data_IF_180987957854
#
_entry.id   IF_180987957854
#
_cell.length_a   1.000
_cell.length_b   1.000
_cell.length_c   1.000
_cell.angle_alpha   90.00
_cell.angle_beta   90.00
_cell.angle_gamma   90.00
#
_symmetry.space_group_name_H-M   'P 1'
#
loop_
_entity.id
_entity.type
_entity.pdbx_description
1 polymer ?
#
# COMPACT_ATOMS: atom_id res chain seq x y z
N UNK A 1 -51.95 -26.18 26.17
CA UNK A 1 -51.28 -24.93 26.08
C UNK A 1 -49.82 -25.41 25.47
N UNK A 2 -49.54 -25.88 23.93
CA UNK A 2 -48.54 -26.60 23.17
C UNK A 2 -47.68 -25.34 22.19
N UNK A 3 -46.60 -25.48 23.28
CA UNK A 3 -45.27 -24.67 22.32
C UNK A 3 -45.18 -25.52 21.14
N UNK A 4 -45.51 -24.41 20.11
CA UNK A 4 -44.97 -24.85 18.50
C UNK A 4 -43.50 -25.07 18.63
N UNK A 5 -43.04 -25.31 18.74
CA UNK A 5 -41.18 -25.55 18.31
C UNK A 5 -41.36 -26.01 16.69
N UNK A 6 -40.82 -24.97 16.10
CA UNK A 6 -40.72 -25.28 14.61
C UNK A 6 -39.21 -25.67 14.50
N UNK A 7 -38.65 -26.84 13.71
CA UNK A 7 -37.63 -26.84 13.90
C UNK A 7 -37.46 -26.52 12.01
N UNK A 8 -36.30 -25.62 11.49
CA UNK A 8 -36.09 -25.39 10.46
C UNK A 8 -35.41 -23.89 10.31
N UNK A 9 -34.26 -23.49 11.30
CA UNK A 9 -34.00 -22.00 10.70
C UNK A 9 -32.39 -23.25 11.27
N UNK A 10 -32.01 -23.78 9.86
CA UNK A 10 -31.02 -23.91 9.30
C UNK A 10 -30.24 -22.28 8.68
N UNK A 11 -28.89 -22.47 9.97
CA UNK A 11 -28.08 -21.76 9.97
C UNK A 11 -27.90 -21.05 8.46
N UNK A 12 -28.84 -20.11 8.30
CA UNK A 12 -28.49 -19.04 6.85
C UNK A 12 -27.00 -18.78 6.38
N UNK A 13 -25.89 -19.60 5.71
CA UNK A 13 -25.18 -18.98 5.26
C UNK A 13 -25.47 -17.79 4.65
N UNK A 14 -24.82 -16.73 4.64
CA UNK A 14 -24.81 -15.38 4.03
C UNK A 14 -23.98 -16.34 2.80
N UNK A 15 -24.74 -16.15 2.29
CA UNK A 15 -24.09 -16.94 0.38
C UNK A 15 -22.95 -15.68 0.19
N UNK A 16 -21.83 -15.78 0.70
CA UNK A 16 -20.69 -14.59 0.01
C UNK A 16 -20.99 -15.27 -1.79
N UNK A 17 -20.46 -14.29 -2.69
CA UNK A 17 -20.44 -13.98 -4.06
C UNK A 17 -18.91 -14.16 -4.09
N UNK A 18 -18.27 -14.41 -5.05
CA UNK A 18 -16.54 -14.35 -5.25
C UNK A 18 -16.58 -14.13 -7.07
N UNK A 19 -16.08 -12.94 -6.86
CA UNK A 19 -15.58 -11.78 -8.28
C UNK A 19 -13.85 -12.34 -8.05
N UNK A 20 -13.58 -12.47 -9.12
CA UNK A 20 -12.40 -12.76 -9.97
C UNK A 20 -11.90 -10.91 -10.54
N UNK A 21 -10.68 -10.73 -10.50
CA UNK A 21 -9.91 -9.61 -10.82
C UNK A 21 -8.92 -10.16 -11.22
N UNK A 22 -8.34 -9.36 -12.53
CA UNK A 22 -7.09 -9.17 -12.93
C UNK A 22 -6.29 -7.63 -12.64
N UNK A 23 -5.33 -7.99 -11.83
CA UNK A 23 -4.34 -7.41 -10.86
C UNK A 23 -3.41 -7.04 -11.89
N UNK A 24 -3.14 -5.40 -12.22
CA UNK A 24 -1.75 -5.21 -13.19
C UNK A 24 -0.88 -4.18 -11.87
N UNK A 25 -0.01 -4.71 -11.11
CA UNK A 25 0.56 -3.89 -10.43
C UNK A 25 1.87 -3.56 -10.79
N UNK A 26 2.32 -2.43 -10.97
CA UNK A 26 3.44 -1.91 -11.15
C UNK A 26 4.50 -1.26 -9.94
N UNK A 27 5.51 -1.62 -9.55
CA UNK A 27 6.20 -1.31 -8.38
C UNK A 27 7.11 -0.25 -9.44
N UNK A 28 6.89 1.35 -9.09
CA UNK A 28 7.95 1.74 -10.41
C UNK A 28 9.09 2.64 -9.41
N UNK A 29 9.25 2.79 -8.18
CA UNK A 29 10.25 3.42 -7.95
C UNK A 29 10.03 3.61 -5.97
N UNK A 30 11.32 3.56 -5.15
CA UNK A 30 11.18 4.53 -3.89
C UNK A 30 12.18 6.20 -3.96
N UNK A 31 11.84 7.01 -3.45
CA UNK A 31 12.02 8.10 -3.00
C UNK A 31 12.87 8.24 -1.21
N UNK A 32 13.42 9.01 -1.21
CA UNK A 32 13.94 9.45 -0.19
C UNK A 32 14.87 8.58 0.88
N UNK A 33 15.51 7.67 -0.11
CA UNK A 33 15.82 6.86 0.72
C UNK A 33 17.41 7.09 0.84
N UNK A 34 17.82 6.65 1.79
CA UNK A 34 19.51 7.09 2.35
C UNK A 34 19.69 6.16 1.01
N UNK A 35 21.43 7.02 0.46
CA UNK A 35 22.07 6.18 -0.82
C UNK A 35 23.00 5.59 0.00
N UNK A 36 22.63 4.00 -0.07
CA UNK A 36 23.99 3.21 0.36
C UNK A 36 24.09 2.29 -0.62
N UNK A 37 25.04 1.75 -0.51
CA UNK A 37 25.78 0.82 -1.39
C UNK A 37 25.36 -0.58 -1.63
N UNK A 38 23.65 -0.95 -0.91
CA UNK A 38 22.86 -1.77 -0.64
C UNK A 38 22.01 -2.08 -2.19
N UNK A 39 21.68 -2.88 -2.55
CA UNK A 39 20.64 -3.21 -3.13
C UNK A 39 19.34 -3.65 -2.33
N UNK A 40 18.16 -3.53 -3.49
CA UNK A 40 16.57 -3.16 -2.79
C UNK A 40 16.25 -4.23 -3.61
N UNK A 41 15.35 -4.64 -2.67
CA UNK A 41 14.35 -5.81 -3.40
C UNK A 41 12.86 -5.54 -2.74
N UNK A 42 12.19 -5.70 -3.63
CA UNK A 42 10.50 -5.51 -3.13
C UNK A 42 9.73 -6.73 -3.27
N UNK A 43 9.56 -7.23 -2.16
CA UNK A 43 8.72 -8.91 -1.43
C UNK A 43 7.08 -8.48 -1.60
N UNK A 44 6.37 -8.73 -2.13
CA UNK A 44 4.99 -8.35 -2.50
C UNK A 44 4.46 -9.93 -2.20
N UNK A 45 3.24 -9.80 -1.18
CA UNK A 45 2.05 -10.84 -0.70
C UNK A 45 0.88 -10.87 -0.30
N UNK A 46 -0.04 -11.74 -0.58
CA UNK A 46 -1.33 -11.89 -0.33
C UNK A 46 -1.44 -13.22 0.30
N UNK A 47 -2.82 -13.80 0.91
CA UNK A 47 -3.32 -14.56 0.96
C UNK A 47 -3.72 -15.28 -0.12
N UNK A 48 -3.25 -17.00 0.21
CA UNK A 48 -2.89 -18.17 -0.65
C UNK A 48 -4.43 -18.58 -1.06
N UNK A 49 -5.28 -18.51 -0.13
CA UNK A 49 -6.94 -18.67 -0.78
C UNK A 49 -7.35 -17.86 -1.38
N UNK A 50 -7.04 -16.81 -2.08
CA UNK A 50 -7.27 -15.31 -2.40
C UNK A 50 -6.80 -14.89 -3.98
N UNK A 51 -5.74 -15.22 -4.00
CA UNK A 51 -4.50 -14.60 -5.46
C UNK A 51 -3.92 -16.12 -5.43
N UNK A 52 -3.31 -16.04 -6.86
CA UNK A 52 -2.41 -16.80 -7.92
C UNK A 52 -1.64 -16.18 -8.72
N UNK A 53 -0.49 -15.98 -8.45
CA UNK A 53 0.62 -16.26 -7.62
C UNK A 53 0.57 -15.68 -6.08
N UNK A 54 0.70 -15.96 -5.08
CA UNK A 54 0.29 -15.51 -3.36
C UNK A 54 1.18 -14.50 -3.59
N UNK A 55 2.40 -14.37 -4.14
CA UNK A 55 3.57 -14.13 -3.34
C UNK A 55 4.40 -13.58 -4.71
N UNK A 56 5.69 -12.84 -4.53
CA UNK A 56 6.62 -12.83 -5.35
C UNK A 56 7.34 -11.25 -5.10
N UNK A 57 8.64 -11.15 -5.99
CA UNK A 57 9.45 -10.47 -5.67
C UNK A 57 10.41 -9.49 -6.95
N UNK A 58 10.46 -8.60 -6.70
CA UNK A 58 11.04 -7.64 -7.81
C UNK A 58 13.08 -8.30 -7.66
N UNK A 59 13.29 -7.84 -9.07
CA UNK A 59 14.75 -7.80 -9.28
C UNK A 59 15.44 -7.18 -7.69
N UNK A 60 16.79 -7.12 -8.05
CA UNK A 60 17.79 -6.48 -7.01
C UNK A 60 17.89 -5.07 -7.72
N UNK A 61 17.90 -4.22 -6.84
CA UNK A 61 18.61 -2.88 -8.04
C UNK A 61 19.29 -2.17 -6.81
N UNK A 62 20.03 -1.29 -7.31
CA UNK A 62 21.12 -0.76 -6.30
C UNK A 62 20.55 0.43 -6.17
N UNK A 63 20.58 1.71 -5.10
CA UNK A 63 19.95 3.22 -5.07
C UNK A 63 20.87 3.90 -5.39
N UNK A 64 20.21 4.39 -6.25
CA UNK A 64 20.50 5.90 -7.02
C UNK A 64 20.68 7.49 -6.86
N UNK A 65 21.26 8.21 -6.14
CA UNK A 65 20.70 9.54 -6.69
C UNK A 65 19.24 9.86 -5.57
N UNK A 66 19.25 8.98 -3.95
CA UNK A 66 18.45 8.83 -3.48
C UNK A 66 17.36 8.36 -3.53
N UNK A 67 16.91 7.46 -4.81
CA UNK A 67 15.85 6.56 -5.46
C UNK A 67 16.02 5.39 -5.80
N UNK A 68 15.43 4.33 -5.89
CA UNK A 68 15.59 2.91 -5.87
C UNK A 68 14.50 2.70 -7.49
N UNK A 69 14.81 2.82 -8.44
CA UNK A 69 13.94 2.42 -9.22
C UNK A 69 14.05 1.20 -9.72
N UNK A 70 12.50 0.45 -9.72
CA UNK A 70 12.20 -0.79 -9.93
C UNK A 70 11.39 -1.11 -11.19
N UNK A 71 11.16 -0.47 -12.21
CA UNK A 71 9.96 -0.14 -12.90
C UNK A 71 9.51 -1.82 -13.41
N UNK A 72 9.06 -2.16 -12.63
CA UNK A 72 8.58 -3.81 -12.98
C UNK A 72 7.06 -3.86 -12.66
N UNK A 73 6.65 -4.27 -13.78
CA UNK A 73 4.94 -4.43 -13.97
C UNK A 73 4.40 -5.93 -13.51
N UNK A 74 3.40 -6.85 -13.12
CA UNK A 74 3.23 -7.81 -12.18
C UNK A 74 1.88 -8.23 -12.45
N UNK A 75 1.62 -9.02 -13.30
CA UNK A 75 0.16 -9.81 -13.69
C UNK A 75 -0.47 -10.62 -12.94
N UNK A 76 -1.91 -10.26 -12.22
CA UNK A 76 -2.07 -11.77 -11.74
C UNK A 76 -3.53 -12.03 -11.46
N UNK A 77 -3.88 -13.05 -10.53
CA UNK A 77 -5.48 -12.93 -10.41
C UNK A 77 -6.15 -12.67 -9.10
N UNK A 78 -7.03 -12.36 -8.77
CA UNK A 78 -7.57 -11.98 -7.20
C UNK A 78 -9.19 -12.59 -6.83
N UNK A 79 -9.35 -13.38 -5.77
CA UNK A 79 -10.67 -13.75 -5.29
C UNK A 79 -11.20 -13.08 -4.39
N UNK A 80 -11.69 -11.89 -4.50
CA UNK A 80 -12.64 -10.91 -3.89
C UNK A 80 -14.07 -11.07 -3.34
N UNK A 81 -14.64 -11.55 -2.38
CA UNK A 81 -15.67 -11.83 -2.01
C UNK A 81 -16.57 -10.98 -1.71
N UNK A 82 -17.58 -11.09 -1.42
CA UNK A 82 -18.63 -10.02 -1.27
C UNK A 82 -19.88 -10.51 -0.48
N UNK A 83 -20.24 -10.08 0.29
CA UNK A 83 -21.73 -10.36 1.27
C UNK A 83 -23.07 -9.88 0.72
N UNK A 84 -23.24 -10.92 0.37
CA UNK A 84 -25.01 -10.98 -0.42
C UNK A 84 -25.84 -9.81 0.71
N UNK A 85 -26.98 -9.14 -0.30
CA UNK A 85 -28.31 -8.84 0.55
C UNK A 85 -28.27 -7.34 0.98
N UNK A 86 -27.19 -6.60 0.79
CA UNK A 86 -27.41 -5.11 1.36
C UNK A 86 -27.07 -4.04 0.32
N UNK A 87 -25.67 -4.20 0.33
CA UNK A 87 -25.30 -3.56 -0.93
C UNK A 87 -23.99 -3.94 -2.12
N UNK A 88 -23.87 -5.10 -1.98
CA UNK A 88 -22.62 -5.29 -2.71
C UNK A 88 -21.01 -5.16 -2.72
N UNK A 89 -20.99 -4.64 -1.18
CA UNK A 89 -19.82 -4.47 -1.06
C UNK A 89 -18.48 -5.20 -0.99
N UNK A 90 -17.52 -5.13 -1.71
CA UNK A 90 -16.04 -6.24 -1.96
C UNK A 90 -15.24 -6.32 -0.15
N UNK A 91 -14.95 -7.60 0.43
CA UNK A 91 -14.64 -7.49 0.95
C UNK A 91 -13.15 -7.10 0.79
N UNK A 92 -13.17 -6.67 2.23
CA UNK A 92 -11.17 -5.83 2.28
C UNK A 92 -9.61 -7.10 1.61
N UNK A 93 -8.96 -6.78 0.70
CA UNK A 93 -8.20 -7.60 0.31
C UNK A 93 -7.26 -6.97 -0.10
N UNK A 94 -6.04 -7.34 1.40
CA UNK A 94 -4.87 -6.48 1.29
C UNK A 94 -3.66 -7.23 0.98
N UNK A 95 -2.85 -6.22 -0.04
CA UNK A 95 -1.33 -6.77 -0.72
C UNK A 95 -0.33 -5.99 0.04
N UNK A 96 0.34 -6.79 0.80
CA UNK A 96 1.30 -6.28 1.74
C UNK A 96 2.78 -6.24 0.33
N UNK A 97 3.81 -5.53 0.43
CA UNK A 97 4.61 -4.88 -0.08
C UNK A 97 5.87 -4.93 0.71
N UNK A 98 6.35 -5.48 1.18
CA UNK A 98 8.01 -5.58 1.59
C UNK A 98 9.28 -4.70 1.32
N UNK A 99 9.47 -4.32 1.48
CA UNK A 99 10.73 -3.95 1.02
C UNK A 99 12.05 -3.98 2.02
N UNK A 100 13.23 -4.50 1.35
CA UNK A 100 14.38 -5.79 1.67
C UNK A 100 15.58 -4.56 1.14
N UNK A 101 16.70 -4.44 1.98
CA UNK A 101 17.72 -4.57 1.26
C UNK A 101 18.66 -6.00 1.60
N UNK A 102 19.54 -5.88 0.47
CA UNK A 102 20.56 -7.35 0.32
C UNK A 102 21.65 -6.54 0.81
N UNK A 103 22.37 -7.09 1.62
CA UNK A 103 23.85 -6.99 1.95
C UNK A 103 24.56 -7.88 1.29
N UNK A 104 25.63 -7.83 0.55
CA UNK A 104 25.97 -8.86 0.68
C UNK A 104 27.00 -9.74 1.79
N UNK A 105 27.59 -9.01 2.52
CA UNK A 105 27.83 -9.14 3.79
C UNK A 105 26.81 -9.33 5.33
N UNK A 106 25.39 -8.74 4.87
CA UNK A 106 24.19 -9.21 5.95
C UNK A 106 23.15 -9.84 5.19
N UNK A 107 22.93 -10.80 6.67
CA UNK A 107 21.19 -11.18 5.81
C UNK A 107 20.31 -9.98 5.46
N UNK A 108 19.48 -10.47 4.36
CA UNK A 108 18.71 -9.43 4.24
C UNK A 108 18.02 -8.90 5.00
N UNK A 109 17.66 -7.76 5.23
CA UNK A 109 17.01 -6.79 6.02
C UNK A 109 15.54 -6.20 5.75
N UNK A 110 14.41 -6.44 6.25
CA UNK A 110 13.41 -5.55 5.95
C UNK A 110 13.67 -4.55 6.62
N UNK A 111 13.42 -3.14 5.62
CA UNK A 111 13.39 -1.91 5.59
C UNK A 111 12.20 -1.15 5.92
N UNK A 112 10.99 -1.85 5.10
CA UNK A 112 9.75 -0.74 5.51
C UNK A 112 8.90 -1.97 4.98
N UNK A 113 7.45 -1.80 4.92
CA UNK A 113 6.17 -2.22 4.55
C UNK A 113 5.12 -1.11 3.80
N UNK A 114 4.52 -1.80 2.95
CA UNK A 114 3.21 -0.53 2.58
C UNK A 114 1.69 -1.91 2.47
N UNK A 115 0.93 -1.85 3.07
CA UNK A 115 0.07 -2.39 3.28
C UNK A 115 -1.33 -1.49 2.37
N UNK A 116 -1.67 -2.54 1.02
CA UNK A 116 -2.68 -1.88 -0.15
C UNK A 116 -3.79 -2.65 -0.07
N UNK A 117 -5.08 -1.92 0.45
CA UNK A 117 -6.19 -2.73 -0.07
C UNK A 117 -6.79 -2.64 -1.68
N UNK A 118 -6.74 -3.64 -2.09
CA UNK A 118 -6.84 -3.16 -3.58
C UNK A 118 -8.43 -3.59 -3.80
N UNK A 119 -8.77 -3.85 -2.97
CA UNK A 119 -11.13 -4.33 -3.34
C UNK A 119 -11.30 -2.58 -3.17
N UNK A 120 -10.30 -1.24 -2.92
CA UNK A 120 -10.65 -0.25 -3.33
C UNK A 120 -10.27 0.51 -4.49
N UNK A 121 -9.57 -0.49 -5.09
CA UNK A 121 -9.29 0.35 -6.54
C UNK A 121 -10.48 -0.73 -7.92
N UNK A 122 -11.10 -1.68 -7.53
CA UNK A 122 -11.97 -2.12 -8.49
C UNK A 122 -13.27 -0.97 -9.27
N UNK A 123 -13.13 -0.70 -10.33
CA UNK A 123 -13.65 0.10 -11.28
C UNK A 123 -13.63 1.19 -11.41
N UNK A 124 -11.84 1.57 -10.55
CA UNK A 124 -11.57 2.95 -10.78
C UNK A 124 -10.69 3.32 -12.04
N UNK A 125 -10.40 2.41 -12.65
CA UNK A 125 -9.51 2.51 -13.70
C UNK A 125 -7.53 2.37 -12.95
N UNK A 126 -6.84 2.84 -13.61
CA UNK A 126 -5.29 2.33 -13.52
C UNK A 126 -4.80 3.82 -12.99
N UNK A 127 -4.26 3.51 -11.81
CA UNK A 127 -4.18 4.81 -10.37
C UNK A 127 -2.56 4.29 -9.83
N UNK A 128 -1.92 5.49 -9.80
CA UNK A 128 -0.62 5.85 -9.44
C UNK A 128 -0.39 6.29 -8.00
N UNK A 129 -0.09 6.38 -7.27
CA UNK A 129 -0.11 6.61 -5.28
C UNK A 129 1.37 6.28 -5.20
N UNK A 130 1.35 7.34 -4.25
CA UNK A 130 2.83 6.99 -2.91
C UNK A 130 2.39 6.85 -1.29
N UNK A 131 2.71 5.80 -0.87
CA UNK A 131 2.69 5.43 0.17
C UNK A 131 3.85 5.54 0.97
N UNK A 132 4.30 6.16 2.07
CA UNK A 132 4.74 5.95 3.05
C UNK A 132 5.19 4.84 4.00
N UNK A 133 6.66 4.50 3.52
CA UNK A 133 7.37 3.06 3.98
C UNK A 133 6.72 2.81 5.86
N UNK A 134 6.22 1.77 6.03
CA UNK A 134 5.98 1.98 7.32
C UNK A 134 6.75 0.85 8.19
N UNK A 135 7.06 1.11 9.30
CA UNK A 135 8.50 0.19 10.20
C UNK A 135 9.19 0.10 9.93
N UNK A 136 9.33 1.69 9.29
CA UNK A 136 11.06 1.79 8.34
C UNK A 136 11.70 2.95 9.41
N UNK A 137 13.26 3.41 9.38
CA UNK A 137 14.23 3.93 10.04
C UNK A 137 14.35 5.24 8.91
N UNK A 138 13.52 5.15 7.84
CA UNK A 138 13.98 6.18 6.73
C UNK A 138 12.35 6.63 6.51
N UNK A 139 12.13 7.66 5.95
CA UNK A 139 10.86 8.25 5.30
C UNK A 139 10.75 8.29 4.43
N UNK A 140 10.99 6.70 3.59
CA UNK A 140 10.96 6.03 2.42
C UNK A 140 9.62 6.52 1.63
N UNK A 141 9.24 6.96 0.57
CA UNK A 141 7.81 6.60 -0.33
C UNK A 141 8.14 5.86 -1.26
N UNK A 142 7.15 4.92 -1.61
CA UNK A 142 6.97 3.86 -2.58
C UNK A 142 6.18 4.10 -3.40
N UNK A 143 6.24 4.36 -4.74
CA UNK A 143 5.42 4.88 -5.93
C UNK A 143 4.99 3.65 -6.25
N UNK A 144 3.57 3.55 -6.26
CA UNK A 144 3.11 2.28 -6.60
C UNK A 144 1.80 2.64 -8.21
N UNK A 145 1.87 1.75 -9.04
CA UNK A 145 0.79 2.13 -9.71
C UNK A 145 -0.03 0.02 -9.75
N UNK A 146 -1.51 0.37 -9.64
CA UNK A 146 -2.70 -0.39 -9.66
C UNK A 146 -3.63 -0.35 -10.46
N UNK A 147 -4.49 -1.53 -11.14
CA UNK A 147 -5.14 -1.58 -12.09
C UNK A 147 -5.68 -2.59 -12.08
N UNK A 148 -6.94 -2.39 -11.78
CA UNK A 148 -8.02 -4.18 -11.10
C UNK A 148 -8.93 -3.96 -12.67
N UNK A 149 -9.09 -4.57 -12.74
CA UNK A 149 -10.08 -5.26 -14.04
C UNK A 149 -11.13 -6.74 -13.71
N UNK A 150 -12.61 -6.43 -13.64
CA UNK A 150 -13.07 -7.49 -13.28
C UNK A 150 -12.64 -8.97 -14.48
N UNK A 151 -12.38 -10.00 -13.99
CA UNK A 151 -12.34 -10.68 -14.81
C UNK A 151 -13.45 -11.88 -15.22
N UNK A 152 -14.17 -11.96 -13.99
CA UNK A 152 -15.34 -13.18 -13.46
C UNK A 152 -16.38 -12.73 -12.31
N UNK A 153 -17.85 -12.92 -12.27
CA UNK A 153 -19.00 -12.53 -11.02
C UNK A 153 -19.62 -11.69 -11.91
N UNK A 154 -20.85 -10.67 -10.92
CA UNK A 154 -21.45 -9.89 -10.91
C UNK A 154 -20.57 -8.60 -11.03
N UNK A 155 -20.89 -8.12 -12.09
CA UNK A 155 -20.48 -7.03 -12.77
C UNK A 155 -20.70 -5.27 -11.37
N UNK A 156 -21.89 -5.71 -10.71
CA UNK A 156 -22.32 -5.27 -9.31
C UNK A 156 -21.62 -5.36 -8.36
N UNK A 157 -21.11 -4.14 -8.10
CA UNK A 157 -20.18 -3.96 -6.78
C UNK A 157 -19.80 -2.71 -6.58
N UNK A 158 -19.33 -2.62 -4.91
CA UNK A 158 -19.14 -1.37 -4.01
C UNK A 158 -18.00 -1.45 -3.39
N UNK A 159 -17.33 -0.65 -3.50
CA UNK A 159 -15.82 -0.24 -2.76
C UNK A 159 -16.44 -0.35 -1.23
N UNK A 160 -15.73 -1.02 -0.26
CA UNK A 160 -15.56 -1.05 0.90
C UNK A 160 -15.67 0.52 1.42
N UNK A 161 -16.61 0.36 2.54
CA UNK A 161 -17.24 1.93 3.54
C UNK A 161 -16.59 2.14 4.27
N UNK A 162 -15.84 3.00 4.68
CA UNK A 162 -15.59 3.59 5.50
C UNK A 162 -14.04 3.75 6.07
N UNK A 163 -13.13 2.98 4.58
CA UNK A 163 -11.86 3.43 4.68
C UNK A 163 -11.37 4.21 3.71
N UNK A 164 -11.65 5.52 4.82
CA UNK A 164 -10.96 6.89 4.41
C UNK A 164 -9.33 7.32 4.56
N UNK A 165 -8.60 6.35 3.10
CA UNK A 165 -7.26 6.47 3.01
C UNK A 165 -7.43 8.40 3.27
N UNK A 166 -6.58 8.20 4.36
CA UNK A 166 -6.10 9.84 5.03
C UNK A 166 -4.83 9.88 3.01
N UNK A 167 -5.38 11.37 2.57
CA UNK A 167 -4.82 11.38 1.26
C UNK A 167 -3.84 12.84 2.35
N UNK A 168 -2.95 12.83 1.80
CA UNK A 168 -1.79 14.41 2.96
C UNK A 168 -1.01 14.47 2.03
N UNK A 169 -0.87 15.29 0.47
CA UNK A 169 -0.29 15.81 0.01
C UNK A 169 0.36 14.83 -1.32
N UNK A 170 -0.40 13.99 -1.78
CA UNK A 170 -0.04 13.07 -2.43
C UNK A 170 -0.08 11.57 -2.04
N UNK A 171 -0.06 11.51 -0.41
CA UNK A 171 0.44 10.38 -0.28
C UNK A 171 -0.22 9.43 0.92
N UNK A 172 -0.46 8.58 0.59
CA UNK A 172 -2.01 7.51 0.83
C UNK A 172 -1.41 6.74 2.02
N UNK A 173 -2.40 6.58 3.44
CA UNK A 173 -2.02 5.62 4.73
C UNK A 173 -2.90 4.91 4.46
N UNK A 174 -3.01 3.93 5.25
CA UNK A 174 -3.63 2.58 5.44
C UNK A 174 -4.50 2.62 6.59
N UNK A 175 -5.81 2.17 7.10
CA UNK A 175 -6.45 2.53 7.85
C UNK A 175 -6.41 1.94 9.17
N UNK A 176 -5.52 0.84 9.02
CA UNK A 176 -4.86 -0.32 10.18
C UNK A 176 -4.43 0.54 11.45
N UNK A 177 -4.31 1.83 11.35
CA UNK A 177 -3.47 3.07 11.46
C UNK A 177 -4.57 3.77 12.96
N UNK A 178 -5.80 3.04 12.81
CA UNK A 178 -6.93 3.93 13.84
C UNK A 178 -7.59 2.94 15.15
N UNK A 179 -7.35 1.51 14.93
CA UNK A 179 -8.36 0.86 15.76
C UNK A 179 -7.33 0.30 17.00
N UNK A 180 -6.64 1.27 16.86
CA UNK A 180 -5.14 -0.21 18.04
C UNK A 180 -4.22 0.89 18.72
N UNK A 181 -4.87 2.13 18.88
CA UNK A 181 -3.92 2.65 20.39
C UNK A 181 -4.62 4.07 21.11
N UNK A 182 -5.67 3.48 21.92
CA UNK A 182 -6.30 4.30 23.11
C UNK A 182 -5.09 4.21 24.02
N UNK A 183 -3.57 5.00 24.18
CA UNK A 183 -2.94 5.49 25.03
C UNK A 183 -1.62 5.46 25.07
N UNK A 184 -0.79 5.28 23.66
CA UNK A 184 0.62 5.59 23.83
C UNK A 184 1.72 5.66 22.76
N UNK A 185 1.37 6.87 22.06
CA UNK A 185 2.05 6.73 20.55
C UNK A 185 2.02 8.27 19.90
N UNK A 186 0.95 9.13 20.43
CA UNK A 186 0.89 10.60 19.82
C UNK A 186 2.20 11.00 19.81
N UNK A 187 3.24 11.07 20.68
CA UNK A 187 4.56 11.67 20.47
C UNK A 187 5.57 11.19 19.30
N UNK A 188 5.71 10.18 18.80
CA UNK A 188 6.41 9.52 17.94
C UNK A 188 6.05 9.82 16.53
N UNK A 189 4.70 10.20 16.36
CA UNK A 189 4.50 10.88 15.11
C UNK A 189 4.60 12.05 14.87
N UNK A 190 4.55 13.07 15.86
CA UNK A 190 4.75 14.49 15.90
C UNK A 190 6.27 14.57 15.59
N UNK A 191 7.19 13.53 16.30
CA UNK A 191 8.10 13.97 15.93
C UNK A 191 9.14 13.81 14.43
N UNK A 192 8.54 12.72 13.75
CA UNK A 192 8.50 12.32 12.17
C UNK A 192 7.52 14.03 11.56
N UNK A 193 6.51 14.16 11.80
CA UNK A 193 6.10 14.98 11.29
C UNK A 193 6.45 16.33 11.31
N UNK A 194 7.34 16.80 12.57
CA UNK A 194 8.15 17.86 12.90
C UNK A 194 9.21 17.86 12.09
N UNK A 195 10.12 16.64 12.07
CA UNK A 195 11.42 16.32 11.28
C UNK A 195 10.57 16.42 9.79
N UNK A 196 9.76 16.29 9.24
CA UNK A 196 9.06 16.04 7.62
C UNK A 196 8.90 18.16 7.59
N UNK A 197 8.78 18.25 8.39
CA UNK A 197 8.83 20.38 8.68
C UNK A 197 9.75 20.72 8.78
N UNK A 198 10.84 20.54 9.00
CA UNK A 198 12.29 20.95 9.63
C UNK A 198 13.11 21.11 8.20
N UNK A 199 13.07 19.71 8.03
CA UNK A 199 13.47 19.22 6.33
C UNK A 199 12.97 20.05 5.04
N UNK A 200 11.69 20.45 4.95
CA UNK A 200 11.30 21.52 4.11
C UNK A 200 11.61 22.87 4.30
N UNK A 201 11.57 23.30 5.73
CA UNK A 201 12.22 24.78 6.15
C UNK A 201 13.70 24.69 5.78
N UNK A 202 14.14 23.63 5.60
CA UNK A 202 16.08 23.55 5.18
C UNK A 202 15.82 23.76 4.18
N UNK A 203 15.72 23.13 3.23
CA UNK A 203 15.61 23.11 1.62
C UNK A 203 14.97 24.45 0.84
N UNK A 204 14.18 25.47 1.63
CA UNK A 204 13.69 26.49 1.10
C UNK A 204 14.77 27.73 1.44
N UNK A 205 15.86 27.44 2.38
CA UNK A 205 16.41 28.67 2.67
C UNK A 205 18.26 28.46 2.21
N UNK A 206 18.18 28.43 0.77
CA UNK A 206 19.18 28.63 -0.16
C UNK A 206 18.85 30.38 -0.54
N UNK A 207 19.93 30.80 0.24
CA UNK A 207 20.35 32.38 -0.13
C UNK A 207 20.77 32.66 -1.58
N UNK A 208 20.07 33.08 -2.41
CA UNK A 208 20.33 33.57 -3.59
C UNK A 208 22.05 34.59 -3.44
N UNK A 209 22.91 34.08 -4.26
CA UNK A 209 23.90 34.65 -4.19
C UNK A 209 23.97 35.18 -5.78
N UNK A 210 23.81 36.56 -4.98
CA UNK A 210 23.89 37.54 -6.65
C UNK A 210 25.32 37.65 -7.00
N UNK A 211 26.05 37.03 -8.16
CA UNK A 211 27.12 37.48 -8.78
C UNK A 211 27.17 38.49 -9.68
N UNK A 212 27.13 39.81 -8.84
CA UNK A 212 27.68 41.05 -9.89
C UNK A 212 28.97 40.68 -10.61
N UNK A 213 29.13 40.86 -11.82
CA UNK A 213 30.05 40.67 -12.48
C UNK A 213 30.31 42.35 -12.83
N UNK A 214 31.83 42.40 -11.84
CA UNK A 214 32.10 43.22 -12.93
C UNK A 214 32.61 43.15 -14.01
N UNK A 215 34.34 44.03 -15.00
CA UNK A 215 34.82 43.75 -15.97
C UNK A 215 34.13 44.51 -16.96
N UNK A 216 34.19 45.19 -18.12
CA UNK A 216 35.14 46.15 -18.25
C UNK A 216 34.98 47.29 -18.50
#
# INVERSE_FOLDING_TARGET
>A
MEEWNIPGLGRRGLFRSIREFHVALSIQKILAMPCTNQHFSCRWKMPREISKPYQGETPEVACSGNEIIFDCTMEFLVKIRSELGAREYLDDCVLSIEVRSNDPDITARRIGVVDVNLSLFAGIGKRTNRYLLQDSKCNGMLELSLWLKQASGDPVFMHPRGHNFYHVEGVSYSSKFLEGNTGVGLSSYKSCFESSRRFRLALSSSPLTLYSSNSY
#
